data_IF_202472157443
#
_entry.id   IF_202472157443
#
_cell.length_a   1.000
_cell.length_b   1.000
_cell.length_c   1.000
_cell.angle_alpha   90.00
_cell.angle_beta   90.00
_cell.angle_gamma   90.00
#
_symmetry.space_group_name_H-M   'P 1'
#
loop_
_entity.id
_entity.type
_entity.pdbx_description
1 polymer ?
#
# COMPACT_ATOMS: atom_id res chain seq x y z
N UNK A 1 -3.21 7.99 -15.16
CA UNK A 1 -4.23 7.45 -14.66
C UNK A 1 -3.40 6.25 -13.71
N UNK A 2 -3.59 5.65 -12.20
CA UNK A 2 -3.39 5.29 -11.59
C UNK A 2 -3.59 3.77 -11.67
N UNK A 3 -2.69 2.91 -12.07
CA UNK A 3 -2.70 1.09 -12.44
C UNK A 3 -3.47 0.50 -10.98
N UNK A 4 -4.54 -0.34 -10.83
CA UNK A 4 -4.94 -1.35 -9.96
C UNK A 4 -4.90 -2.64 -10.03
N UNK A 5 -4.45 -3.37 -9.23
CA UNK A 5 -4.53 -4.70 -9.20
C UNK A 5 -4.97 -4.93 -7.70
N UNK A 6 -5.24 -5.96 -7.45
CA UNK A 6 -6.21 -6.66 -6.20
C UNK A 6 -5.32 -7.51 -5.34
N UNK A 7 -5.62 -8.14 -4.39
CA UNK A 7 -4.77 -8.45 -3.62
C UNK A 7 -4.50 -9.81 -4.17
N UNK A 8 -5.50 -10.62 -4.85
CA UNK A 8 -4.91 -12.10 -5.15
C UNK A 8 -4.04 -12.14 -6.39
N UNK A 9 -4.06 -10.75 -7.34
CA UNK A 9 -2.80 -10.47 -8.14
C UNK A 9 -1.42 -9.73 -7.66
N UNK A 10 -1.24 -10.25 -6.16
CA UNK A 10 0.20 -9.46 -5.83
C UNK A 10 1.02 -10.70 -6.14
N UNK A 11 1.14 -11.48 -6.15
CA UNK A 11 2.11 -12.39 -6.09
C UNK A 11 2.52 -12.30 -7.14
N UNK A 12 1.50 -13.03 -8.32
CA UNK A 12 1.97 -12.59 -9.90
C UNK A 12 2.67 -11.21 -10.51
N UNK A 13 1.68 -9.96 -9.89
CA UNK A 13 2.77 -8.93 -10.22
C UNK A 13 4.07 -8.59 -9.64
N UNK A 14 4.49 -8.90 -8.34
CA UNK A 14 5.87 -8.83 -8.28
C UNK A 14 7.01 -9.59 -8.73
N UNK A 15 6.24 -10.94 -9.10
CA UNK A 15 7.21 -11.95 -10.02
C UNK A 15 7.53 -11.09 -11.39
N UNK A 16 6.55 -10.10 -11.86
CA UNK A 16 6.76 -9.28 -12.97
C UNK A 16 7.88 -8.28 -13.16
N UNK A 17 7.83 -7.76 -11.60
CA UNK A 17 8.05 -6.28 -11.55
C UNK A 17 8.77 -6.93 -10.23
N UNK A 18 10.46 -7.62 -10.16
CA UNK A 18 10.61 -7.89 -8.78
C UNK A 18 11.43 -6.59 -8.05
N UNK A 19 11.41 -5.32 -8.24
CA UNK A 19 11.58 -3.84 -8.03
C UNK A 19 10.27 -3.18 -7.46
N UNK A 20 9.32 -4.19 -6.45
CA UNK A 20 8.64 -3.47 -5.89
C UNK A 20 8.87 -3.33 -4.58
N UNK A 21 7.82 -2.33 -4.16
CA UNK A 21 7.94 -2.57 -2.58
C UNK A 21 6.21 -2.58 -1.96
N UNK A 22 6.15 -2.42 -0.74
CA UNK A 22 4.41 -2.24 -0.46
C UNK A 22 4.55 -1.08 0.38
N UNK A 23 3.41 0.15 0.45
CA UNK A 23 3.10 0.98 1.31
C UNK A 23 1.82 0.53 1.54
N UNK A 24 2.01 0.71 2.53
CA UNK A 24 0.52 0.49 3.95
C UNK A 24 0.42 2.21 4.82
N UNK A 25 -0.39 2.63 3.96
CA UNK A 25 -0.84 3.90 4.24
C UNK A 25 -1.86 4.31 5.60
N UNK A 26 -2.37 3.12 5.98
CA UNK A 26 -3.08 3.01 7.06
C UNK A 26 -2.82 3.85 7.87
N UNK A 27 -3.90 4.07 9.54
CA UNK A 27 -2.95 4.31 10.51
C UNK A 27 -2.82 3.25 11.43
N UNK A 28 -1.86 3.51 12.50
CA UNK A 28 -1.45 2.73 13.97
C UNK A 28 -2.24 2.18 14.43
N UNK A 29 -3.40 2.61 14.82
CA UNK A 29 -4.79 1.90 15.20
C UNK A 29 -5.12 0.89 14.30
N UNK A 30 -5.20 1.09 13.44
CA UNK A 30 -5.68 0.03 12.10
C UNK A 30 -4.53 -0.80 12.39
N UNK A 31 -3.53 -0.81 12.02
CA UNK A 31 -2.33 -1.61 12.16
C UNK A 31 -2.57 -2.68 13.53
N UNK A 32 -2.81 -1.84 14.89
CA UNK A 32 -2.72 -2.75 16.03
C UNK A 32 -4.32 -3.53 16.42
N UNK A 33 -5.13 -2.96 15.62
CA UNK A 33 -6.74 -3.94 15.51
C UNK A 33 -6.95 -4.77 14.65
N UNK A 34 -6.13 -4.40 13.22
CA UNK A 34 -6.36 -5.82 12.22
C UNK A 34 -4.95 -6.53 12.17
N UNK A 35 -4.08 -5.52 12.33
CA UNK A 35 -2.97 -6.87 11.52
C UNK A 35 -2.07 -5.72 10.39
N UNK A 36 -1.24 -6.11 10.30
CA UNK A 36 -0.14 -5.52 8.96
C UNK A 36 -0.06 -6.53 8.12
N UNK A 37 0.27 -6.22 6.36
CA UNK A 37 0.69 -6.84 5.98
C UNK A 37 2.20 -7.93 6.02
N UNK A 38 2.53 -8.75 5.95
CA UNK A 38 3.78 -8.96 6.30
C UNK A 38 4.52 -9.97 4.65
N UNK A 39 4.65 -8.67 4.09
CA UNK A 39 5.00 -8.42 2.28
C UNK A 39 6.51 -9.49 2.16
N UNK A 40 7.34 -8.92 3.51
CA UNK A 40 8.91 -9.97 3.62
C UNK A 40 8.42 -11.15 2.93
N UNK A 41 7.92 -11.93 3.66
CA UNK A 41 7.48 -13.17 3.59
C UNK A 41 7.31 -13.60 2.02
N UNK A 42 6.65 -12.91 1.29
CA UNK A 42 6.66 -12.97 -0.14
C UNK A 42 7.19 -12.46 -1.08
N UNK A 43 8.61 -12.29 -0.59
CA UNK A 43 9.44 -11.06 -1.07
C UNK A 43 9.26 -9.98 -1.36
N UNK A 44 8.26 -9.02 -0.57
CA UNK A 44 7.52 -7.48 -0.94
C UNK A 44 8.19 -7.00 0.17
N UNK A 45 9.02 -5.82 0.10
CA UNK A 45 9.76 -5.28 1.42
C UNK A 45 8.44 -4.15 1.56
N UNK A 46 8.08 -4.02 2.78
CA UNK A 46 6.83 -3.27 3.15
C UNK A 46 7.37 -2.18 4.07
N UNK A 47 6.66 -0.94 3.89
CA UNK A 47 6.86 0.11 4.71
C UNK A 47 5.30 0.49 4.94
N UNK A 48 5.25 1.25 6.02
CA UNK A 48 4.54 1.77 6.96
C UNK A 48 4.03 2.72 6.94
N UNK A 49 3.60 3.79 6.36
CA UNK A 49 3.43 5.40 6.65
C UNK A 49 2.17 5.87 6.40
N UNK A 50 1.41 6.42 7.69
CA UNK A 50 -0.04 7.24 7.62
C UNK A 50 -0.22 8.78 6.55
N UNK A 51 -1.15 8.30 5.54
CA UNK A 51 -1.39 9.67 4.58
C UNK A 51 -2.99 10.18 5.62
N UNK A 52 -3.39 9.49 6.54
CA UNK A 52 -4.70 10.24 6.75
C UNK A 52 -4.93 10.01 8.13
N UNK A 53 -5.09 10.14 9.24
CA UNK A 53 -4.55 10.01 10.67
C UNK A 53 -6.52 9.79 10.70
N UNK A 54 -6.70 9.37 12.04
CA UNK A 54 -8.19 8.52 12.74
C UNK A 54 -9.40 9.87 12.52
N UNK A 55 -8.47 10.85 13.25
CA UNK A 55 -9.23 12.17 13.44
C UNK A 55 -10.31 13.06 11.60
N UNK A 56 -9.10 12.40 10.43
CA UNK A 56 -9.49 12.65 9.30
C UNK A 56 -8.74 14.02 8.40
N UNK A 57 -7.51 14.10 9.65
CA UNK A 57 -6.52 15.34 9.21
C UNK A 57 -5.66 14.09 8.11
N UNK A 58 -4.84 14.87 6.87
CA UNK A 58 -3.96 14.72 6.82
C UNK A 58 -2.57 14.51 7.12
N UNK A 59 -1.86 13.56 6.75
CA UNK A 59 -0.26 13.71 7.41
C UNK A 59 0.45 14.99 6.52
N UNK A 60 0.43 16.37 7.07
CA UNK A 60 1.16 17.48 6.25
C UNK A 60 2.69 16.94 5.61
N UNK A 61 3.68 16.36 7.07
CA UNK A 61 4.72 15.87 6.97
C UNK A 61 5.29 14.39 5.53
N UNK A 62 3.40 13.78 5.16
CA UNK A 62 3.94 12.68 4.22
C UNK A 62 4.76 12.49 2.95
N UNK A 63 5.04 13.26 2.75
CA UNK A 63 5.82 13.36 1.37
C UNK A 63 7.23 13.43 1.96
N UNK A 64 7.24 14.52 3.10
CA UNK A 64 8.83 14.28 3.47
C UNK A 64 9.52 12.99 4.16
N UNK A 65 8.45 12.32 4.89
CA UNK A 65 8.48 11.07 5.61
C UNK A 65 8.78 9.77 4.21
N UNK A 66 7.95 10.23 3.53
CA UNK A 66 8.08 9.29 2.45
C UNK A 66 9.86 9.29 1.67
N UNK A 67 9.99 10.59 1.78
CA UNK A 67 11.41 10.43 0.84
C UNK A 67 12.42 9.79 1.84
N UNK A 68 12.59 10.14 2.97
CA UNK A 68 13.44 9.52 4.06
C UNK A 68 13.34 8.10 4.14
N UNK A 69 12.09 7.34 3.39
CA UNK A 69 12.20 5.71 3.18
C UNK A 69 13.08 5.36 1.91
N UNK A 70 13.80 6.48 1.19
CA UNK A 70 15.18 6.11 -0.42
C UNK A 70 14.51 5.13 -0.77
N UNK A 71 13.03 4.82 -1.01
CA UNK A 71 12.47 4.16 -2.47
C UNK A 71 13.02 5.01 -3.68
N UNK A 72 13.93 3.95 -4.80
CA UNK A 72 14.40 4.58 -5.90
C UNK A 72 13.14 4.35 -6.39
N UNK A 73 12.72 5.75 -7.64
CA UNK A 73 11.87 5.62 -8.81
C UNK A 73 11.74 4.50 -9.54
N UNK A 74 12.63 3.80 -9.83
CA UNK A 74 12.44 2.52 -10.65
C UNK A 74 11.76 1.71 -10.17
N UNK A 75 11.24 1.88 -9.06
CA UNK A 75 10.75 0.76 -8.16
C UNK A 75 9.26 0.66 -8.46
N UNK A 76 8.10 -0.16 -8.26
CA UNK A 76 7.06 -0.32 -8.35
C UNK A 76 6.58 0.23 -6.79
N UNK A 77 6.02 0.94 -6.98
CA UNK A 77 4.96 1.20 -5.01
C UNK A 77 3.73 0.59 -4.90
N UNK A 78 3.42 -0.48 -4.59
CA UNK A 78 1.69 -0.79 -4.38
C UNK A 78 1.57 -0.41 -3.05
N UNK A 79 0.24 0.71 -3.48
CA UNK A 79 -0.48 1.39 -2.32
C UNK A 79 -0.99 0.56 -1.94
N UNK A 80 -1.46 0.53 -0.33
CA UNK A 80 -2.52 -0.36 0.12
C UNK A 80 -2.79 0.51 1.66
N UNK A 81 -4.46 1.07 1.62
CA UNK A 81 -5.42 1.05 2.96
C UNK A 81 -6.11 -0.05 3.24
N UNK A 82 -6.75 0.37 3.76
CA UNK A 82 -7.93 -0.68 4.16
C UNK A 82 -8.74 -1.47 3.56
N UNK A 83 -9.49 -0.35 2.34
CA UNK A 83 -10.47 -0.50 1.07
C UNK A 83 -9.87 -0.02 -0.25
N UNK A 84 -8.95 0.68 -0.33
CA UNK A 84 -8.15 1.20 -1.69
C UNK A 84 -8.72 2.25 -1.68
N UNK A 85 -9.50 3.06 -0.90
CA UNK A 85 -9.65 4.60 -1.27
C UNK A 85 -8.64 5.77 -0.74
N UNK A 86 -7.71 5.53 0.44
CA UNK A 86 -6.96 6.59 0.77
C UNK A 86 -5.65 6.17 0.08
N UNK A 87 -5.40 4.79 -0.27
CA UNK A 87 -3.77 4.18 -0.84
C UNK A 87 -4.31 4.70 -2.63
N UNK A 88 -5.48 4.91 -3.21
CA UNK A 88 -5.82 5.33 -4.36
C UNK A 88 -4.99 6.68 -4.75
N UNK A 89 -5.65 7.79 -3.62
CA UNK A 89 -5.32 8.99 -3.36
C UNK A 89 -3.24 9.07 -3.20
N UNK A 90 -3.20 8.56 -2.00
CA UNK A 90 -1.80 7.88 -2.13
C UNK A 90 -0.62 7.94 -3.40
N UNK A 91 -1.59 6.84 -4.24
CA UNK A 91 -0.97 6.58 -5.51
C UNK A 91 -0.47 7.83 -6.52
N UNK A 92 -1.90 8.68 -6.58
CA UNK A 92 -1.83 9.84 -7.16
C UNK A 92 -1.12 10.67 -7.03
N UNK A 93 -0.84 11.13 -5.84
CA UNK A 93 -0.09 11.86 -5.16
C UNK A 93 1.52 11.35 -5.67
N UNK A 94 1.81 10.43 -5.04
CA UNK A 94 3.18 9.98 -5.81
C UNK A 94 3.50 9.80 -7.02
N UNK A 95 2.56 9.62 -7.96
CA UNK A 95 2.51 9.69 -9.07
C UNK A 95 3.17 11.25 -9.07
N UNK A 96 2.20 12.03 -8.90
CA UNK A 96 2.87 13.30 -9.45
C UNK A 96 4.08 13.89 -8.33
N UNK A 97 5.06 12.94 -7.86
CA UNK A 97 6.40 13.23 -7.82
C UNK A 97 7.33 12.58 -8.02
N UNK A 98 6.94 11.87 -8.95
CA UNK A 98 7.68 11.01 -10.22
C UNK A 98 8.08 9.69 -9.38
N UNK A 99 6.81 8.99 -8.87
CA UNK A 99 7.15 7.49 -8.58
C UNK A 99 6.23 6.63 -9.67
N UNK A 100 6.50 5.54 -9.21
CA UNK A 100 5.47 4.60 -10.40
C UNK A 100 4.83 3.72 -9.13
N UNK A 101 3.48 3.58 -9.48
CA UNK A 101 2.92 3.15 -8.69
C UNK A 101 1.55 2.60 -9.01
N UNK A 102 1.42 1.61 -8.49
CA UNK A 102 -0.02 0.84 -8.23
C UNK A 102 -0.84 0.59 -7.10
N UNK A 103 -2.07 0.85 -7.49
CA UNK A 103 -2.83 0.55 -6.21
C UNK A 103 -3.64 -0.75 -5.96
N UNK A 104 -3.49 -0.84 -5.05
CA UNK A 104 -4.28 -2.45 -4.28
C UNK A 104 -5.03 -2.41 -4.03
N UNK A 105 -6.66 -2.30 -4.92
CA UNK A 105 -7.82 -1.73 -5.03
C UNK A 105 -8.76 -2.55 -4.03
N UNK A 106 -8.58 -3.57 -3.26
CA UNK A 106 -9.03 -4.14 -2.64
C UNK A 106 -8.79 -3.58 -1.17
N UNK A 107 -7.54 -3.16 -1.09
CA UNK A 107 -7.10 -3.48 0.65
C UNK A 107 -6.41 -4.23 1.54
N UNK A 108 -6.47 -3.86 2.81
CA UNK A 108 -5.87 -5.28 3.65
C UNK A 108 -7.14 -5.53 4.00
N UNK A 109 -8.67 -5.45 4.29
CA UNK A 109 -10.00 -5.99 5.12
C UNK A 109 -10.84 -6.40 3.71
N UNK A 110 -10.21 -5.76 2.40
CA UNK A 110 -10.98 -5.67 1.17
C UNK A 110 -12.31 -4.89 1.22
N UNK A 111 -13.24 -5.17 0.58
CA UNK A 111 -14.74 -3.83 -0.36
C UNK A 111 -15.67 -4.82 -0.13
N UNK A 112 -16.69 -4.29 -0.92
CA UNK A 112 -18.26 -4.75 -1.21
C UNK A 112 -18.04 -5.71 -2.20
N UNK A 113 -16.57 -5.67 -3.23
CA UNK A 113 -16.45 -6.68 -4.32
C UNK A 113 -15.94 -7.47 -3.98
N UNK A 114 -14.45 -7.40 -3.43
CA UNK A 114 -13.09 -8.43 -3.72
C UNK A 114 -12.76 -8.26 -1.82
N UNK A 115 -12.09 -10.02 -2.01
CA UNK A 115 -11.41 -9.85 -0.43
C UNK A 115 -10.11 -9.14 0.84
N UNK A 116 -9.24 -8.57 -0.32
CA UNK A 116 -8.77 -7.39 0.44
C UNK A 116 -7.34 -8.53 0.43
N UNK A 117 -6.49 -8.42 1.54
CA UNK A 117 -4.86 -8.79 1.62
C UNK A 117 -5.54 -10.10 2.43
N UNK A 118 -5.66 -10.01 3.88
CA UNK A 118 -6.04 -10.23 4.93
C UNK A 118 -6.93 -12.05 4.11
N UNK A 119 -7.74 -11.62 3.63
CA UNK A 119 -8.66 -12.45 3.37
C UNK A 119 -8.58 -13.53 2.06
N UNK A 120 -7.19 -12.90 1.54
CA UNK A 120 -7.22 -13.43 0.68
C UNK A 120 -6.16 -14.54 0.63
N UNK A 121 -5.74 -14.89 2.07
CA UNK A 121 -4.60 -15.64 2.52
C UNK A 121 -3.12 -15.22 2.30
N UNK A 122 -3.12 -13.88 1.89
CA UNK A 122 -1.30 -13.50 1.93
C UNK A 122 -0.97 -13.17 3.29
N UNK A 123 0.30 -13.29 3.43
CA UNK A 123 0.78 -13.71 5.00
C UNK A 123 0.58 -12.26 5.49
N UNK A 124 0.11 -12.04 6.82
CA UNK A 124 0.27 -10.81 7.62
C UNK A 124 0.80 -11.36 9.11
N UNK A 125 0.99 -10.15 10.00
CA UNK A 125 1.95 -10.36 11.36
C UNK A 125 0.95 -9.40 11.82
#
# INVERSE_FOLDING_TARGET
>A
MTKQILSEEVEDYIKKNPKSVLLDVRTEEEWNVDGKPDGEKIALKSHFLTIQFVDKTFNQNFIEDFKKLNIEKDHEILTMCMGGVRSQSTAELLTKEGYNCVNISDGFLGNSANLGWKNSGLPCK
#
